data_IF_962045745543
#
_entry.id   IF_962045745543
#
_cell.length_a   1.000
_cell.length_b   1.000
_cell.length_c   1.000
_cell.angle_alpha   90.00
_cell.angle_beta   90.00
_cell.angle_gamma   90.00
#
_symmetry.space_group_name_H-M   'P 1'
#
loop_
_entity.id
_entity.type
_entity.pdbx_description
1 polymer ?
#
# COMPACT_ATOMS: atom_id res chain seq x y z
N UNK A 1 12.27 -30.56 -10.11
CA UNK A 1 11.26 -30.02 -8.83
C UNK A 1 11.72 -29.60 -7.75
N UNK A 2 13.33 -29.38 -7.24
CA UNK A 2 13.84 -29.53 -6.30
C UNK A 2 14.42 -27.89 -6.41
N UNK A 3 14.59 -27.20 -7.08
CA UNK A 3 15.22 -25.83 -7.23
C UNK A 3 14.64 -24.34 -7.32
N UNK A 4 12.91 -25.05 -7.68
CA UNK A 4 11.97 -24.02 -6.99
C UNK A 4 11.28 -23.65 -5.39
N UNK A 5 11.98 -24.91 -4.64
CA UNK A 5 11.46 -25.05 -3.25
C UNK A 5 12.85 -23.72 -2.76
N UNK A 6 13.68 -23.94 -2.98
CA UNK A 6 15.20 -22.73 -2.44
C UNK A 6 14.97 -21.75 -2.82
N UNK A 7 14.19 -20.90 -3.86
CA UNK A 7 14.31 -19.45 -4.15
C UNK A 7 13.07 -18.99 -3.51
N UNK A 8 12.23 -20.07 -3.11
CA UNK A 8 10.96 -19.58 -2.29
C UNK A 8 10.77 -18.99 -0.02
N UNK A 9 11.92 -19.79 -0.41
CA UNK A 9 11.80 -19.38 1.50
C UNK A 9 13.09 -18.36 1.69
N UNK A 10 13.65 -17.88 0.87
CA UNK A 10 14.53 -16.50 1.26
C UNK A 10 13.36 -15.20 0.88
N UNK A 11 12.98 -15.39 0.11
CA UNK A 11 11.28 -14.37 -0.22
C UNK A 11 10.83 -14.37 0.81
N UNK A 12 10.25 -15.74 0.64
CA UNK A 12 9.09 -15.55 2.24
C UNK A 12 9.28 -15.07 3.36
N UNK A 13 10.47 -15.05 3.37
CA UNK A 13 11.62 -14.61 4.83
C UNK A 13 11.33 -13.23 5.05
N UNK A 14 12.74 -12.58 4.08
CA UNK A 14 12.17 -10.95 3.51
C UNK A 14 10.84 -10.76 3.32
N UNK A 15 9.84 -10.89 2.88
CA UNK A 15 8.23 -10.65 3.14
C UNK A 15 8.07 -10.31 4.42
N UNK A 16 8.18 -11.50 5.54
CA UNK A 16 8.30 -11.62 6.78
C UNK A 16 8.38 -10.25 7.62
N UNK A 17 10.20 -10.71 7.09
CA UNK A 17 10.72 -9.46 7.70
C UNK A 17 9.69 -7.01 7.18
N UNK A 18 10.09 -7.72 6.39
CA UNK A 18 9.53 -6.03 5.50
C UNK A 18 8.17 -5.69 5.82
N UNK A 19 7.27 -7.00 5.92
CA UNK A 19 5.98 -6.85 6.98
C UNK A 19 5.65 -6.15 8.32
N UNK A 20 6.85 -6.75 9.11
CA UNK A 20 7.58 -6.41 10.65
C UNK A 20 7.79 -4.88 10.64
N UNK A 21 8.84 -4.79 9.74
CA UNK A 21 9.02 -3.71 9.77
C UNK A 21 8.18 -2.17 9.34
N UNK A 22 7.63 -2.13 8.34
CA UNK A 22 6.12 -2.04 8.03
C UNK A 22 5.45 -1.74 8.98
N UNK A 23 4.68 -2.65 9.70
CA UNK A 23 4.42 -2.43 11.06
C UNK A 23 4.59 -1.89 11.97
N UNK A 24 5.88 -1.45 12.06
CA UNK A 24 6.48 -1.16 13.23
C UNK A 24 6.46 0.44 13.19
N UNK A 25 7.07 0.81 11.71
CA UNK A 25 6.90 1.98 11.04
C UNK A 25 5.66 2.69 11.35
N UNK A 26 4.47 1.99 11.00
CA UNK A 26 3.03 2.26 10.87
C UNK A 26 2.52 2.63 12.37
N UNK A 27 3.39 1.83 13.21
CA UNK A 27 2.73 1.90 15.02
C UNK A 27 3.32 3.36 15.35
N UNK A 28 4.79 3.24 14.49
CA UNK A 28 5.28 4.77 15.16
C UNK A 28 4.70 6.08 14.54
N UNK A 29 4.23 5.95 13.87
CA UNK A 29 3.55 7.54 12.69
C UNK A 29 1.78 7.66 13.38
N UNK A 30 1.24 6.28 13.57
CA UNK A 30 0.25 6.31 14.54
C UNK A 30 0.67 6.94 15.84
N UNK A 31 1.29 6.56 16.56
CA UNK A 31 1.80 7.50 18.02
C UNK A 31 2.32 8.82 17.68
N UNK A 32 2.74 8.64 16.41
CA UNK A 32 3.39 10.34 16.77
C UNK A 32 2.42 11.52 16.39
N UNK A 33 1.31 10.58 15.69
CA UNK A 33 0.05 11.25 15.67
C UNK A 33 -1.02 11.94 16.48
N UNK A 34 -0.90 10.45 17.34
CA UNK A 34 -1.68 10.51 18.85
C UNK A 34 -0.89 11.50 19.89
N UNK A 35 0.64 11.45 20.01
CA UNK A 35 1.29 12.55 20.53
C UNK A 35 0.84 13.53 20.32
N UNK A 36 0.97 14.08 18.73
CA UNK A 36 0.38 15.67 18.24
C UNK A 36 -1.12 16.22 18.85
N UNK A 37 -2.43 14.71 18.74
CA UNK A 37 -3.21 15.47 19.47
C UNK A 37 -3.34 15.71 20.97
N UNK A 38 -2.84 14.83 21.85
CA UNK A 38 -2.73 15.24 23.56
C UNK A 38 -1.62 16.45 23.82
N UNK A 39 -1.70 17.13 22.86
CA UNK A 39 -0.35 18.34 22.66
C UNK A 39 0.88 18.04 23.26
N UNK A 40 1.60 17.45 22.39
CA UNK A 40 2.97 16.72 22.13
C UNK A 40 3.53 15.98 23.29
N UNK A 41 4.82 15.86 22.99
CA UNK A 41 5.43 15.08 24.25
C UNK A 41 5.47 15.35 25.14
N UNK A 42 5.91 14.97 26.64
CA UNK A 42 5.69 15.05 28.15
C UNK A 42 7.02 15.05 28.24
N UNK A 43 7.76 15.97 29.30
CA UNK A 43 9.21 16.39 29.48
C UNK A 43 9.01 16.53 31.06
N UNK A 44 9.91 15.78 32.12
CA UNK A 44 9.50 16.24 33.51
C UNK A 44 9.31 17.26 33.84
N UNK A 45 9.72 19.14 33.50
CA UNK A 45 9.36 20.00 33.69
C UNK A 45 7.86 20.54 32.94
N UNK A 46 7.47 19.82 31.70
CA UNK A 46 6.34 20.30 31.47
C UNK A 46 5.08 18.82 31.93
N UNK A 47 5.35 18.39 32.38
CA UNK A 47 4.56 17.10 32.67
C UNK A 47 3.02 17.32 33.25
N UNK A 48 3.23 18.35 34.39
CA UNK A 48 2.10 18.86 35.50
C UNK A 48 1.14 19.83 34.63
N UNK A 49 2.23 20.62 34.09
CA UNK A 49 1.38 21.72 33.30
C UNK A 49 0.10 20.99 32.04
N UNK A 50 0.82 19.85 31.27
CA UNK A 50 -0.15 19.66 30.37
C UNK A 50 -0.86 18.77 31.03
N UNK A 51 -0.40 17.90 32.03
CA UNK A 51 -1.66 16.76 32.27
C UNK A 51 -3.17 17.17 33.13
N UNK A 52 -2.13 18.77 33.39
CA UNK A 52 -3.82 19.17 34.37
C UNK A 52 -4.90 19.83 33.20
N UNK A 53 -4.46 20.20 32.07
CA UNK A 53 -5.06 20.68 30.99
C UNK A 53 -6.29 19.17 29.86
N UNK A 54 -5.67 17.93 30.28
CA UNK A 54 -6.30 16.62 29.77
C UNK A 54 -7.60 16.54 30.26
N UNK A 55 -8.31 16.25 29.66
CA UNK A 55 -9.94 15.72 30.33
C UNK A 55 -9.73 14.39 31.31
N UNK A 56 -10.69 14.59 32.15
CA UNK A 56 -10.22 13.46 33.34
C UNK A 56 -10.83 12.24 32.86
N UNK A 57 -11.74 12.39 31.90
CA UNK A 57 -11.72 11.25 30.79
C UNK A 57 -10.93 10.49 30.01
N UNK A 58 -10.10 11.21 30.05
CA UNK A 58 -8.83 10.95 28.96
C UNK A 58 -7.58 10.95 29.35
N UNK A 59 -7.16 11.22 30.39
CA UNK A 59 -5.93 11.55 31.36
C UNK A 59 -5.38 10.06 31.25
N UNK A 60 -5.64 9.01 31.72
CA UNK A 60 -5.23 7.55 31.42
C UNK A 60 -4.75 6.74 30.10
N UNK A 61 -5.78 7.51 29.16
CA UNK A 61 -5.13 7.44 27.86
C UNK A 61 -4.55 8.02 27.50
N UNK A 62 -4.42 9.71 27.37
CA UNK A 62 -3.00 10.06 27.39
C UNK A 62 -1.32 9.74 27.84
N UNK A 63 -1.69 9.28 29.42
CA UNK A 63 -0.42 8.44 29.60
C UNK A 63 0.03 7.56 29.22
N UNK A 64 -1.05 6.35 28.55
CA UNK A 64 -0.82 5.36 28.07
C UNK A 64 -0.08 5.58 26.69
N UNK A 65 -0.67 6.59 26.06
CA UNK A 65 0.43 7.03 24.53
C UNK A 65 1.48 7.35 24.79
N UNK A 66 1.37 8.38 26.10
CA UNK A 66 3.25 9.18 26.14
C UNK A 66 4.08 8.20 26.92
N UNK A 67 3.99 6.78 27.34
CA UNK A 67 4.05 5.77 27.69
C UNK A 67 4.67 5.28 26.41
N UNK A 68 3.65 4.59 25.40
CA UNK A 68 4.33 3.83 24.48
C UNK A 68 4.73 4.97 23.55
N UNK A 69 4.98 6.10 23.14
CA UNK A 69 5.84 6.92 22.23
C UNK A 69 7.11 7.01 23.33
N UNK A 70 7.55 6.86 24.79
CA UNK A 70 8.54 7.45 24.92
C UNK A 70 9.42 5.77 24.91
N UNK A 71 8.51 4.71 25.07
CA UNK A 71 9.18 3.35 24.37
C UNK A 71 9.28 2.98 23.05
N UNK A 72 8.94 3.15 21.96
CA UNK A 72 8.83 2.81 21.10
C UNK A 72 9.16 3.80 19.70
N UNK A 73 9.00 4.86 20.38
CA UNK A 73 9.44 6.06 19.02
C UNK A 73 10.75 6.77 20.05
N UNK A 74 10.98 7.16 21.23
CA UNK A 74 12.07 7.43 21.59
C UNK A 74 13.18 6.49 22.29
N UNK A 75 12.85 5.31 22.33
CA UNK A 75 13.43 4.45 23.04
C UNK A 75 14.27 4.65 24.13
N UNK A 76 13.52 5.36 25.17
CA UNK A 76 13.80 6.20 26.40
C UNK A 76 14.50 4.73 27.69
N UNK A 77 15.56 4.91 28.08
CA UNK A 77 16.53 4.20 28.66
C UNK A 77 15.92 3.98 29.94
N UNK A 78 14.90 3.02 30.58
CA UNK A 78 14.08 2.62 31.20
C UNK A 78 13.92 1.75 31.68
N UNK A 79 13.65 0.80 32.76
CA UNK A 79 13.39 -0.49 32.98
C UNK A 79 11.70 -1.10 32.52
N UNK A 80 11.89 -2.31 31.97
CA UNK A 80 10.74 -2.34 30.54
C UNK A 80 9.38 -2.28 31.91
N UNK A 81 9.32 -3.08 32.98
CA UNK A 81 8.32 -2.87 33.78
C UNK A 81 7.74 -1.42 33.86
N UNK A 82 8.13 -0.28 33.44
CA UNK A 82 7.70 0.87 33.78
C UNK A 82 6.54 1.07 32.69
N UNK A 83 6.99 0.13 31.52
CA UNK A 83 5.90 0.25 30.34
C UNK A 83 5.25 -0.40 30.52
N UNK A 84 4.84 -0.97 31.18
CA UNK A 84 3.23 -2.01 30.98
C UNK A 84 2.29 -1.57 31.59
N UNK A 85 1.04 -1.51 30.91
CA UNK A 85 -0.29 -1.23 30.81
C UNK A 85 -0.78 -2.04 31.99
N UNK A 86 -0.37 -3.22 32.11
CA UNK A 86 -0.88 -4.24 33.07
C UNK A 86 -0.15 -5.18 33.62
N UNK A 87 -0.09 -5.60 34.87
CA UNK A 87 1.06 -6.57 35.49
C UNK A 87 0.21 -7.55 35.83
N UNK A 88 0.98 -8.86 35.32
CA UNK A 88 -0.28 -10.35 35.45
C UNK A 88 -1.47 -10.66 35.13
N UNK A 89 -1.74 -9.68 33.91
CA UNK A 89 -2.88 -9.47 33.70
C UNK A 89 -4.11 -8.58 34.04
N UNK A 90 -3.88 -8.18 35.25
CA UNK A 90 -4.25 -6.60 36.19
C UNK A 90 -3.69 -5.93 35.53
N UNK A 91 -4.84 -4.51 34.91
CA UNK A 91 -4.19 -3.67 34.64
C UNK A 91 -4.36 -2.78 35.46
N UNK A 92 -3.20 -1.60 35.40
CA UNK A 92 -2.50 -1.02 36.35
C UNK A 92 -3.60 0.43 36.33
N UNK A 93 -3.86 1.00 38.16
CA UNK A 93 -4.62 2.03 38.06
C UNK A 93 -3.69 3.11 37.19
N UNK A 94 -4.67 4.07 37.67
CA UNK A 94 -4.20 5.42 36.60
C UNK A 94 -3.14 6.23 37.46
N UNK A 95 -2.85 6.41 38.72
CA UNK A 95 -2.15 6.83 39.57
C UNK A 95 -0.51 5.93 39.92
N UNK A 96 -1.06 4.77 39.43
CA UNK A 96 0.35 3.73 38.99
C UNK A 96 0.68 4.29 37.55
N UNK A 97 0.06 4.49 36.37
CA UNK A 97 0.68 4.54 35.22
C UNK A 97 1.35 6.07 34.94
N UNK A 98 0.59 7.03 36.18
CA UNK A 98 1.72 8.36 35.93
C UNK A 98 2.73 7.93 37.30
N UNK A 99 2.98 7.45 38.27
CA UNK A 99 3.58 7.37 38.71
C UNK A 99 5.26 6.65 37.67
N UNK A 100 4.55 5.57 37.02
CA UNK A 100 5.70 5.12 35.71
C UNK A 100 6.27 5.95 34.78
N UNK A 101 5.27 6.95 34.46
CA UNK A 101 5.67 7.48 33.58
C UNK A 101 6.57 8.66 33.97
N UNK A 102 6.48 9.24 34.75
CA UNK A 102 7.59 10.46 36.30
C UNK A 102 8.85 9.64 35.65
N UNK A 103 8.41 7.81 36.54
CA UNK A 103 10.07 7.52 36.35
C UNK A 103 10.29 7.71 34.90
N UNK A 104 9.41 7.09 33.89
CA UNK A 104 10.18 7.04 32.51
C UNK A 104 10.83 8.43 31.80
N UNK A 105 10.36 9.07 32.54
CA UNK A 105 10.61 10.72 32.04
C UNK A 105 12.04 11.86 32.83
N UNK A 106 11.96 10.65 34.11
CA UNK A 106 13.18 11.07 35.12
C UNK A 106 14.55 10.62 34.24
N UNK A 107 13.89 8.94 33.92
CA UNK A 107 15.58 8.65 33.00
C UNK A 107 15.47 8.86 31.89
N UNK A 108 14.69 9.65 31.27
CA UNK A 108 15.08 10.65 30.14
C UNK A 108 16.27 11.74 30.41
N UNK A 109 15.69 12.36 31.21
CA UNK A 109 16.57 13.87 31.88
C UNK A 109 17.96 13.21 32.71
N UNK A 110 18.13 11.97 32.59
CA UNK A 110 19.83 12.04 32.92
C UNK A 110 20.61 11.51 31.84
N UNK A 111 22.36 12.34 32.70
CA UNK A 111 22.66 12.10 30.90
C UNK A 111 22.89 10.35 30.97
N UNK A 112 23.25 10.00 29.69
CA UNK A 112 23.64 8.62 29.44
C UNK A 112 24.98 7.83 30.42
N UNK A 113 25.14 7.10 31.26
CA UNK A 113 25.88 6.55 31.79
C UNK A 113 27.16 6.22 30.89
N UNK A 114 28.32 7.09 31.46
CA UNK A 114 29.62 6.74 30.37
C UNK A 114 29.47 5.34 30.73
N UNK A 115 29.35 4.18 30.20
CA UNK A 115 30.02 3.36 29.55
C UNK A 115 29.91 2.42 28.25
N UNK A 116 31.25 2.17 27.52
CA UNK A 116 30.84 1.94 26.21
C UNK A 116 30.71 0.69 25.59
N UNK A 117 29.71 0.79 25.28
CA UNK A 117 28.53 0.15 23.39
C UNK A 117 27.48 0.46 23.66
N UNK A 118 27.04 2.23 23.37
CA UNK A 118 26.22 2.67 22.51
C UNK A 118 27.09 2.30 21.31
N UNK A 119 25.84 0.43 20.39
CA UNK A 119 25.45 1.23 19.09
C UNK A 119 25.22 2.13 18.68
N UNK A 120 26.48 2.81 18.39
CA UNK A 120 25.93 4.10 17.74
C UNK A 120 25.05 3.31 16.49
N UNK A 121 23.75 3.39 16.66
CA UNK A 121 22.82 3.12 15.64
C UNK A 121 23.42 4.31 14.42
N UNK A 122 24.58 4.08 13.51
CA UNK A 122 24.34 4.91 12.64
C UNK A 122 23.40 5.71 11.92
N UNK A 123 22.74 6.32 12.30
CA UNK A 123 22.18 7.08 11.64
C UNK A 123 22.53 7.17 9.99
N UNK A 124 22.42 6.00 9.54
CA UNK A 124 22.21 5.43 7.66
C UNK A 124 21.29 6.62 7.61
N UNK A 125 21.18 7.89 7.28
CA UNK A 125 21.02 8.65 6.12
C UNK A 125 20.83 8.00 4.66
N UNK A 126 19.97 7.45 4.51
CA UNK A 126 19.38 7.37 3.14
C UNK A 126 19.87 8.19 2.44
N UNK A 127 21.17 7.76 1.97
CA UNK A 127 21.72 9.35 0.66
C UNK A 127 20.19 9.30 -0.04
N UNK A 128 20.92 10.82 -0.50
CA UNK A 128 19.12 11.53 -1.03
C UNK A 128 19.05 10.55 -2.14
N UNK A 129 20.06 10.02 -3.17
CA UNK A 129 20.00 8.99 -3.93
C UNK A 129 18.74 7.78 -3.35
N UNK A 130 18.77 7.26 -2.35
CA UNK A 130 18.46 5.75 -2.14
C UNK A 130 16.59 6.75 -1.89
N UNK A 131 16.71 7.51 -1.14
CA UNK A 131 15.07 8.12 -0.64
C UNK A 131 14.75 8.39 -2.69
N UNK A 132 15.23 9.30 -3.24
CA UNK A 132 15.22 9.39 -4.56
C UNK A 132 14.69 8.16 -5.16
N UNK A 133 15.34 7.25 -5.29
CA UNK A 133 15.09 6.04 -5.78
C UNK A 133 13.73 5.14 -5.28
N UNK A 134 13.38 5.08 -3.71
CA UNK A 134 12.24 4.76 -3.48
C UNK A 134 10.99 5.93 -3.46
N UNK A 135 11.47 7.02 -3.40
CA UNK A 135 9.81 7.64 -4.11
C UNK A 135 9.68 7.81 -5.28
N UNK A 136 10.77 7.43 -6.30
CA UNK A 136 10.40 7.20 -8.38
C UNK A 136 9.59 5.74 -8.45
N UNK A 137 10.40 4.60 -7.44
CA UNK A 137 9.77 3.31 -7.06
C UNK A 137 8.45 3.18 -6.60
N UNK A 138 7.81 3.69 -5.47
CA UNK A 138 6.74 4.17 -5.28
C UNK A 138 5.55 5.03 -5.95
N UNK A 139 6.06 6.06 -6.58
CA UNK A 139 5.39 6.61 -7.62
C UNK A 139 5.35 5.93 -9.16
N UNK A 140 5.89 4.93 -9.31
CA UNK A 140 5.78 4.35 -10.49
C UNK A 140 4.71 3.36 -10.35
N UNK A 141 5.30 2.70 -9.28
CA UNK A 141 4.11 1.23 -8.55
C UNK A 141 2.33 1.95 -8.62
N UNK A 142 2.58 3.48 -8.06
CA UNK A 142 1.37 3.87 -7.29
C UNK A 142 0.53 4.82 -8.96
N UNK A 143 1.30 4.86 -10.06
CA UNK A 143 0.53 5.43 -11.65
C UNK A 143 0.42 4.20 -12.18
N UNK A 144 1.44 2.79 -11.61
CA UNK A 144 1.06 1.60 -12.31
C UNK A 144 -0.67 1.23 -11.79
N UNK A 145 -1.16 1.15 -10.24
CA UNK A 145 -1.73 0.77 -9.91
C UNK A 145 -3.14 1.15 -10.17
N UNK A 146 -2.80 2.61 -10.50
CA UNK A 146 -4.28 3.78 -10.98
C UNK A 146 -4.31 3.50 -12.72
N UNK A 147 -3.43 2.64 -13.22
CA UNK A 147 -3.92 2.29 -14.55
C UNK A 147 -4.04 1.13 -14.90
N UNK A 148 -3.80 0.26 -14.02
CA UNK A 148 -4.27 -1.52 -14.02
C UNK A 148 -6.26 -0.92 -13.33
N UNK A 149 -6.20 -0.12 -12.42
CA UNK A 149 -7.83 0.24 -12.04
C UNK A 149 -8.62 0.98 -12.82
N UNK A 150 -7.82 2.06 -13.66
CA UNK A 150 -8.56 2.58 -14.73
C UNK A 150 -8.59 1.50 -16.11
N UNK A 151 -8.11 0.43 -16.37
CA UNK A 151 -8.34 -0.35 -17.58
C UNK A 151 -9.21 -1.49 -17.00
N UNK A 152 -9.44 -1.44 -15.47
CA UNK A 152 -10.53 -2.41 -15.22
C UNK A 152 -11.72 -2.03 -15.44
N UNK A 153 -11.77 -0.76 -14.70
CA UNK A 153 -13.48 -0.38 -14.46
C UNK A 153 -13.57 0.17 -16.27
N UNK A 154 -12.68 0.22 -17.38
CA UNK A 154 -12.97 0.23 -18.45
C UNK A 154 -13.53 -1.40 -19.43
N UNK A 155 -12.53 -2.07 -18.71
CA UNK A 155 -12.82 -3.18 -19.22
C UNK A 155 -14.44 -4.04 -18.92
N UNK A 156 -14.86 -4.13 -17.68
CA UNK A 156 -16.02 -4.00 -17.00
C UNK A 156 -17.23 -2.69 -17.81
N UNK A 157 -16.95 -1.58 -18.15
CA UNK A 157 -18.03 -0.66 -18.81
C UNK A 157 -18.21 -1.82 -19.99
N UNK A 158 -16.86 -2.32 -21.09
CA UNK A 158 -17.40 -2.95 -22.35
C UNK A 158 -18.18 -3.70 -22.28
N UNK A 159 -17.58 -4.67 -21.25
CA UNK A 159 -18.22 -6.23 -21.09
C UNK A 159 -19.37 -5.94 -20.59
N UNK A 160 -20.45 -4.50 -19.62
CA UNK A 160 -21.78 -4.52 -19.34
C UNK A 160 -22.31 -3.67 -20.80
N UNK A 161 -21.72 -3.59 -21.99
CA UNK A 161 -21.76 -3.18 -23.44
C UNK A 161 -22.17 -4.67 -24.70
N UNK A 162 -21.68 -5.80 -24.08
CA UNK A 162 -21.81 -6.96 -25.16
C UNK A 162 -22.64 -7.61 -25.37
N UNK A 163 -24.07 -7.40 -24.26
CA UNK A 163 -25.41 -7.98 -24.85
C UNK A 163 -25.89 -7.33 -25.82
N UNK A 164 -25.55 -5.93 -25.75
CA UNK A 164 -26.36 -5.34 -26.95
C UNK A 164 -25.14 -5.28 -28.32
N UNK A 165 -23.97 -5.28 -28.12
CA UNK A 165 -23.41 -6.14 -29.60
C UNK A 165 -23.48 -7.24 -29.83
N UNK A 166 -23.77 -7.95 -29.07
CA UNK A 166 -24.60 -9.73 -29.40
C UNK A 166 -25.79 -9.59 -30.40
N UNK A 167 -26.47 -8.96 -29.64
CA UNK A 167 -27.76 -9.00 -30.18
C UNK A 167 -27.59 -7.76 -31.93
N UNK A 168 -27.01 -6.82 -31.55
CA UNK A 168 -26.50 -5.94 -33.44
C UNK A 168 -25.00 -5.97 -33.35
N UNK A 169 -24.28 -6.94 -33.85
CA UNK A 169 -23.07 -7.14 -34.31
C UNK A 169 -22.42 -5.73 -34.79
N UNK A 170 -23.23 -5.38 -36.13
CA UNK A 170 -22.79 -3.92 -36.62
C UNK A 170 -22.40 -2.85 -35.88
N UNK A 171 -23.16 -2.65 -34.75
CA UNK A 171 -23.04 -1.52 -34.11
C UNK A 171 -21.39 -1.28 -33.64
N UNK A 172 -20.58 -2.62 -33.51
CA UNK A 172 -19.07 -2.39 -33.14
C UNK A 172 -18.70 -1.64 -34.22
N UNK A 173 -18.95 -1.51 -35.51
CA UNK A 173 -18.05 -1.08 -37.03
C UNK A 173 -17.76 0.36 -36.42
N UNK A 174 -16.55 0.94 -36.82
CA UNK A 174 -16.37 2.05 -36.51
C UNK A 174 -15.81 2.61 -35.60
N UNK A 175 -16.10 2.15 -34.62
CA UNK A 175 -15.86 1.81 -32.97
C UNK A 175 -14.51 1.85 -32.83
N UNK A 176 -13.45 2.84 -32.01
CA UNK A 176 -12.45 2.69 -31.72
C UNK A 176 -12.04 1.84 -30.85
N UNK A 177 -10.98 0.95 -29.92
CA UNK A 177 -10.96 -0.04 -29.06
C UNK A 177 -9.27 -0.36 -28.65
N UNK A 178 -8.74 -0.70 -27.71
CA UNK A 178 -7.46 -1.33 -27.25
C UNK A 178 -8.10 -2.37 -27.07
N UNK A 179 -7.14 -3.61 -28.12
CA UNK A 179 -7.00 -4.80 -27.89
C UNK A 179 -5.53 -5.04 -27.00
N UNK A 180 -6.03 -6.52 -26.05
CA UNK A 180 -5.06 -6.96 -25.30
C UNK A 180 -4.38 -7.96 -25.78
N UNK A 181 -2.75 -8.27 -26.05
CA UNK A 181 -2.65 -9.63 -26.43
C UNK A 181 -1.33 -9.90 -25.83
N UNK A 182 -1.02 -10.93 -25.74
CA UNK A 182 0.22 -11.65 -25.06
C UNK A 182 1.48 -11.33 -26.43
N UNK A 183 2.51 -10.59 -26.02
CA UNK A 183 3.65 -10.94 -26.96
C UNK A 183 4.83 -12.22 -26.60
N UNK A 184 5.21 -12.57 -27.20
CA UNK A 184 6.41 -13.62 -27.12
C UNK A 184 6.97 -13.78 -25.98
N UNK A 185 7.57 -12.76 -25.19
CA UNK A 185 8.39 -12.63 -24.08
C UNK A 185 7.29 -12.78 -22.62
N UNK A 186 6.22 -13.39 -23.06
CA UNK A 186 5.00 -13.14 -21.98
C UNK A 186 4.40 -11.93 -21.68
N UNK A 187 5.00 -10.74 -21.83
CA UNK A 187 4.20 -9.37 -21.91
C UNK A 187 2.91 -9.29 -21.81
N UNK A 188 2.05 -8.22 -21.57
CA UNK A 188 0.62 -8.35 -22.06
C UNK A 188 0.63 -7.01 -22.42
N UNK A 189 0.27 -6.20 -23.93
CA UNK A 189 0.01 -5.02 -24.39
C UNK A 189 -1.53 -4.68 -24.58
N UNK A 190 -1.23 -4.09 -24.90
CA UNK A 190 -2.91 -3.16 -25.26
C UNK A 190 -2.45 -2.21 -26.90
N UNK A 191 -2.90 -2.87 -27.59
CA UNK A 191 -3.37 -2.09 -29.31
C UNK A 191 -3.94 -1.55 -29.42
N UNK A 192 -4.11 -0.07 -29.73
CA UNK A 192 -4.98 0.76 -30.05
C UNK A 192 -5.17 0.54 -31.14
N UNK A 193 -6.99 0.58 -32.49
CA UNK A 193 -7.20 0.46 -33.59
C UNK A 193 -8.65 0.52 -33.52
N UNK A 194 -9.08 0.42 -34.82
CA UNK A 194 -10.54 0.81 -35.30
C UNK A 194 -11.41 -0.43 -35.98
N UNK A 195 -12.47 -0.69 -35.48
CA UNK A 195 -13.19 -1.49 -36.24
C UNK A 195 -13.34 -1.16 -37.63
N UNK A 196 -13.04 -2.16 -38.61
CA UNK A 196 -13.12 -2.17 -39.89
C UNK A 196 -15.14 -2.27 -40.52
N UNK A 197 -15.40 -3.57 -40.23
CA UNK A 197 -16.32 -4.40 -40.44
C UNK A 197 -16.59 -5.76 -40.07
N UNK A 198 -17.59 -6.43 -40.77
CA UNK A 198 -17.12 -7.61 -40.13
C UNK A 198 -16.86 -8.20 -41.50
N UNK A 199 -16.10 -9.29 -41.12
CA UNK A 199 -15.06 -9.97 -42.55
C UNK A 199 -16.10 -11.66 -42.52
N UNK A 200 -16.11 -12.04 -41.63
CA UNK A 200 -16.82 -13.54 -41.60
C UNK A 200 -17.92 -13.32 -40.44
N UNK A 201 -19.85 -13.24 -41.03
CA UNK A 201 -20.48 -13.33 -40.17
C UNK A 201 -20.54 -15.08 -39.86
N UNK A 202 -21.48 -15.05 -38.55
CA UNK A 202 -21.97 -16.37 -38.11
C UNK A 202 -23.22 -16.49 -37.38
N UNK A 203 -23.72 -17.18 -37.22
CA UNK A 203 -25.34 -17.60 -36.30
C UNK A 203 -24.93 -17.44 -34.91
N UNK A 204 -23.54 -17.90 -34.58
CA UNK A 204 -23.31 -17.83 -33.02
C UNK A 204 -22.38 -16.26 -32.95
N UNK A 205 -22.74 -14.99 -32.37
CA UNK A 205 -22.30 -13.70 -32.17
C UNK A 205 -20.76 -13.93 -31.46
N UNK A 206 -21.02 -14.97 -30.86
CA UNK A 206 -18.99 -15.13 -30.56
C UNK A 206 -18.34 -15.49 -31.48
N UNK A 207 -18.93 -16.06 -32.32
CA UNK A 207 -18.17 -16.08 -33.93
C UNK A 207 -17.94 -15.55 -35.04
N UNK A 208 -18.39 -14.52 -34.44
CA UNK A 208 -18.19 -13.56 -35.71
C UNK A 208 -16.65 -13.00 -35.86
N UNK A 209 -16.18 -13.07 -36.88
CA UNK A 209 -14.86 -12.33 -37.20
C UNK A 209 -15.06 -10.76 -37.32
N UNK A 210 -13.89 -9.83 -37.09
CA UNK A 210 -14.46 -8.06 -37.39
C UNK A 210 -13.01 -8.29 -37.50
N UNK A 211 -12.68 -7.42 -38.46
CA UNK A 211 -11.46 -6.60 -39.04
C UNK A 211 -11.34 -5.56 -38.41
N UNK A 212 -10.21 -5.64 -38.12
CA UNK A 212 -9.33 -4.30 -37.26
C UNK A 212 -7.83 -3.78 -38.07
N UNK A 213 -8.16 -2.50 -38.08
CA UNK A 213 -6.73 -1.63 -38.54
C UNK A 213 -6.57 -1.35 -36.73
N UNK A 214 -5.01 -1.79 -36.72
CA UNK A 214 -4.35 -0.92 -35.59
C UNK A 214 -3.59 -0.02 -36.28
N UNK A 215 -2.92 0.62 -34.99
CA UNK A 215 -2.45 2.02 -35.31
C UNK A 215 -0.79 1.46 -35.43
N UNK A 216 -0.27 2.29 -36.73
CA UNK A 216 0.85 2.32 -36.89
C UNK A 216 1.14 1.25 -38.19
N UNK A 217 -0.30 0.76 -38.31
CA UNK A 217 0.09 -1.00 -39.29
C UNK A 217 -1.08 -0.37 -40.48
N UNK A 218 -0.75 -0.75 -41.23
CA UNK A 218 -1.53 -0.61 -42.86
C UNK A 218 -2.14 -1.99 -42.99
N UNK A 219 -1.94 -2.83 -42.63
CA UNK A 219 -3.06 -3.98 -42.91
C UNK A 219 -3.73 -4.47 -41.76
N UNK A 220 -4.96 -4.60 -42.57
CA UNK A 220 -6.00 -5.24 -41.45
C UNK A 220 -5.80 -6.58 -41.34
N UNK A 221 -6.72 -7.17 -39.78
CA UNK A 221 -6.51 -8.13 -39.15
C UNK A 221 -8.13 -8.94 -38.67
N UNK A 222 -8.07 -9.98 -38.82
CA UNK A 222 -9.68 -10.53 -38.23
C UNK A 222 -9.15 -11.40 -37.32
N UNK A 223 -10.25 -10.41 -36.19
CA UNK A 223 -10.80 -11.46 -34.95
C UNK A 223 -11.82 -11.50 -34.26
N UNK A 224 -12.44 -12.44 -33.04
CA UNK A 224 -13.79 -12.77 -32.64
C UNK A 224 -14.27 -11.45 -31.73
N UNK A 225 -13.83 -10.28 -31.92
CA UNK A 225 -13.93 -9.22 -30.69
C UNK A 225 -14.61 -9.37 -29.78
N UNK A 226 -16.07 -9.81 -30.07
CA UNK A 226 -16.90 -10.52 -29.08
C UNK A 226 -16.67 -11.10 -27.98
N UNK A 227 -15.85 -12.28 -28.36
CA UNK A 227 -15.72 -13.23 -27.21
C UNK A 227 -13.88 -13.04 -26.62
N UNK A 228 -13.39 -11.82 -27.51
CA UNK A 228 -12.30 -11.11 -26.53
C UNK A 228 -12.77 -10.07 -25.71
N UNK A 229 -14.04 -9.29 -25.63
CA UNK A 229 -14.42 -8.59 -25.15
C UNK A 229 -15.87 -9.48 -23.49
N UNK A 230 -16.09 -10.36 -24.26
CA UNK A 230 -16.63 -11.63 -23.47
C UNK A 230 -15.17 -11.89 -21.98
N UNK A 231 -13.98 -11.58 -22.60
CA UNK A 231 -12.87 -12.27 -22.04
C UNK A 231 -12.32 -10.76 -21.13
N UNK A 232 -12.72 -9.89 -21.44
CA UNK A 232 -12.10 -8.60 -21.15
C UNK A 232 -10.81 -8.23 -21.41
N UNK A 233 -10.18 -9.09 -22.72
CA UNK A 233 -9.44 -8.50 -24.05
C UNK A 233 -9.30 -7.27 -24.68
N UNK A 234 -10.69 -6.59 -24.98
CA UNK A 234 -11.15 -5.62 -25.82
C UNK A 234 -11.63 -4.67 -24.57
N UNK A 235 -11.13 -2.85 -24.67
CA UNK A 235 -11.79 -1.92 -24.07
C UNK A 235 -12.29 -1.48 -25.03
N UNK A 236 -13.36 -0.62 -24.97
CA UNK A 236 -13.95 0.30 -26.19
C UNK A 236 -13.51 1.90 -25.91
N UNK A 237 -12.94 2.34 -26.95
CA UNK A 237 -12.16 3.85 -26.50
C UNK A 237 -13.80 4.44 -27.25
N UNK A 238 -14.62 5.44 -26.65
CA UNK A 238 -15.61 6.25 -26.83
C UNK A 238 -14.73 7.45 -27.28
#
# INVERSE_FOLDING_TARGET
MIQNQLIQLPKQKQASVQRKEDKARNEMIDLTNKISQIGGVWTLGNFKSKYALIPDKEKENAIKIQLQFQKKVLKTPAPPNLFFMSEKGIKNSSEKLEANLLAVLHNADLPPPFEGQQRRTQITYNKNEDIERKVEKTKKEFVRKLHEQKQKFLQEKAKLALPHFQKYPDSLIGKHINHKFRNPDGTMEWYPGKVLKIAKPNGDPLKIQFEIIYNGYSEPWGFNLLQDLKRGDIILVD
#
